data_IF_705940829181
#
_entry.id   IF_705940829181
#
_cell.length_a   1.000
_cell.length_b   1.000
_cell.length_c   1.000
_cell.angle_alpha   90.00
_cell.angle_beta   90.00
_cell.angle_gamma   90.00
#
_symmetry.space_group_name_H-M   'P 1'
#
loop_
_entity.id
_entity.type
_entity.pdbx_description
1 polymer ?
#
# COMPACT_ATOMS: atom_id res chain seq x y z
N UNK A 1 -11.99 -2.78 4.13
CA UNK A 1 -11.79 -2.23 6.02
C UNK A 1 -11.83 -0.98 5.43
N UNK A 2 -12.51 0.16 6.80
CA UNK A 2 -12.74 1.45 6.72
C UNK A 2 -12.01 1.97 8.07
N UNK A 3 -11.71 3.68 7.93
CA UNK A 3 -11.21 4.28 8.90
C UNK A 3 -9.66 3.40 9.90
N UNK A 4 -8.85 3.03 9.48
CA UNK A 4 -7.80 2.12 10.23
C UNK A 4 -7.07 3.21 10.08
N UNK A 5 -6.45 3.67 11.33
CA UNK A 5 -5.16 4.31 11.19
C UNK A 5 -4.16 3.75 11.75
N UNK A 6 -2.67 3.33 11.70
CA UNK A 6 -1.47 2.43 12.40
C UNK A 6 -0.71 3.63 12.32
N UNK A 7 0.00 4.02 13.23
CA UNK A 7 1.22 4.99 13.82
C UNK A 7 2.32 3.76 14.23
N UNK A 8 3.37 4.25 13.25
CA UNK A 8 4.44 3.76 13.38
C UNK A 8 5.86 4.77 13.93
N UNK A 9 6.78 4.71 14.06
CA UNK A 9 7.81 5.45 14.61
C UNK A 9 7.74 6.26 13.50
N UNK A 10 8.09 6.10 12.49
CA UNK A 10 8.50 7.06 11.52
C UNK A 10 6.90 7.56 10.49
N UNK A 11 6.38 6.49 9.93
CA UNK A 11 4.89 6.95 8.88
C UNK A 11 3.71 6.43 10.20
N UNK A 12 2.27 7.25 9.16
CA UNK A 12 1.07 6.77 9.56
C UNK A 12 0.88 5.77 8.39
N UNK A 13 -0.09 4.58 8.64
CA UNK A 13 -0.81 3.78 8.06
C UNK A 13 -1.76 3.83 7.46
N UNK A 14 -2.36 4.69 6.58
CA UNK A 14 -4.13 5.22 6.18
C UNK A 14 -4.88 4.38 5.25
N UNK A 15 -5.96 3.48 5.29
CA UNK A 15 -6.37 2.94 4.36
C UNK A 15 -6.53 3.74 3.32
N UNK A 16 -6.18 3.47 2.27
CA UNK A 16 -6.16 4.00 0.82
C UNK A 16 -7.95 4.41 0.14
N UNK A 17 -8.12 5.45 -0.37
CA UNK A 17 -9.29 5.93 -0.26
C UNK A 17 -9.01 6.58 -2.34
N UNK A 18 -9.94 6.66 -2.79
CA UNK A 18 -9.94 7.16 -4.01
C UNK A 18 -9.10 8.75 -4.41
N UNK A 19 -9.83 9.28 -3.39
CA UNK A 19 -9.00 11.05 -3.66
C UNK A 19 -7.52 11.08 -3.26
N UNK A 20 -7.08 10.04 -2.50
CA UNK A 20 -5.52 10.15 -2.91
C UNK A 20 -4.81 9.72 -3.76
N UNK A 21 -5.41 9.15 -4.87
CA UNK A 21 -4.86 8.78 -6.23
C UNK A 21 -4.49 9.83 -6.92
N UNK A 22 -3.81 9.78 -6.98
CA UNK A 22 -2.91 11.25 -8.22
C UNK A 22 -2.07 10.79 -9.27
N UNK A 23 -1.06 11.06 -10.09
CA UNK A 23 0.01 10.86 -10.99
C UNK A 23 0.66 10.59 -10.04
N UNK A 24 1.00 10.58 -9.19
CA UNK A 24 2.31 10.11 -8.30
C UNK A 24 2.17 8.28 -8.40
N UNK A 25 1.11 8.22 -7.60
CA UNK A 25 0.82 6.96 -7.50
C UNK A 25 1.09 5.84 -8.78
N UNK A 26 0.21 7.04 -9.86
CA UNK A 26 0.32 6.44 -11.02
C UNK A 26 1.53 5.96 -11.63
N UNK A 27 2.62 7.25 -11.45
CA UNK A 27 3.53 6.83 -11.79
C UNK A 27 4.63 5.75 -11.39
N UNK A 28 4.26 5.35 -9.66
CA UNK A 28 5.43 4.28 -9.42
C UNK A 28 4.52 3.15 -9.98
N UNK A 29 3.55 3.01 -10.55
CA UNK A 29 2.81 1.59 -11.39
C UNK A 29 3.51 1.29 -12.37
N UNK A 30 3.28 2.40 -13.37
CA UNK A 30 4.08 2.31 -14.64
C UNK A 30 5.22 2.71 -14.58
N UNK A 31 5.77 4.29 -14.00
CA UNK A 31 7.20 3.87 -14.62
C UNK A 31 8.55 3.36 -13.73
N UNK A 32 8.04 2.84 -12.56
CA UNK A 32 9.46 2.65 -11.71
C UNK A 32 9.65 1.16 -11.98
N UNK A 33 8.74 0.02 -12.49
CA UNK A 33 9.20 -1.62 -13.12
C UNK A 33 9.59 -1.08 -15.03
N UNK A 34 9.36 -0.14 -15.07
CA UNK A 34 9.55 0.08 -16.77
C UNK A 34 11.14 -0.69 -16.60
N UNK A 35 12.28 -0.25 -16.30
CA UNK A 35 13.65 -1.13 -16.16
C UNK A 35 14.25 -2.11 -16.06
N UNK A 36 13.46 -2.69 -14.93
CA UNK A 36 13.86 -3.92 -14.28
C UNK A 36 12.90 -4.91 -14.67
N UNK A 37 11.98 -4.91 -14.91
CA UNK A 37 10.64 -5.80 -15.64
C UNK A 37 10.55 -5.63 -16.94
N UNK A 38 11.00 -5.42 -17.63
CA UNK A 38 10.58 -5.69 -19.27
C UNK A 38 9.98 -6.40 -20.02
N UNK A 39 10.35 -7.46 -19.08
CA UNK A 39 9.89 -9.04 -19.88
C UNK A 39 8.39 -8.95 -19.25
N UNK A 40 7.39 -8.59 -18.78
CA UNK A 40 6.49 -8.55 -18.05
C UNK A 40 5.50 -7.31 -18.78
N UNK A 41 4.68 -8.27 -20.13
CA UNK A 41 3.83 -7.25 -20.74
C UNK A 41 2.80 -6.18 -19.34
N UNK A 42 3.76 -5.73 -18.82
CA UNK A 42 2.42 -4.76 -17.86
C UNK A 42 2.27 -3.47 -18.64
N UNK A 43 0.92 -3.69 -19.40
CA UNK A 43 -0.24 -2.92 -19.89
C UNK A 43 -0.15 -1.48 -18.50
N UNK A 44 0.70 -0.27 -19.21
CA UNK A 44 -0.06 1.01 -18.43
C UNK A 44 -0.97 0.64 -17.80
N UNK A 45 -1.44 1.55 -17.02
CA UNK A 45 -2.74 1.40 -16.35
C UNK A 45 -2.83 3.23 -15.85
N UNK A 46 -4.31 3.31 -16.25
CA UNK A 46 -5.09 4.49 -15.86
C UNK A 46 -5.15 4.80 -15.07
N UNK A 47 -5.39 6.55 -14.56
CA UNK A 47 -5.55 6.88 -13.77
C UNK A 47 -7.05 5.75 -13.13
N UNK A 48 -8.19 6.26 -14.16
CA UNK A 48 -9.47 5.58 -13.79
C UNK A 48 -9.47 4.12 -13.45
N UNK A 49 -8.48 3.67 -13.65
CA UNK A 49 -8.46 1.54 -13.70
C UNK A 49 -7.97 1.66 -12.17
N UNK A 50 -7.19 2.75 -11.91
CA UNK A 50 -6.01 2.10 -10.49
C UNK A 50 -7.02 2.77 -9.09
N UNK A 51 -8.30 3.81 -9.65
CA UNK A 51 -9.21 4.43 -8.63
C UNK A 51 -10.11 3.35 -8.59
N UNK A 52 -10.71 2.78 -9.65
CA UNK A 52 -12.07 1.67 -9.56
C UNK A 52 -10.83 0.32 -8.64
N UNK A 53 -9.49 0.12 -8.95
CA UNK A 53 -9.27 -0.70 -8.20
C UNK A 53 -9.18 -0.35 -6.76
N UNK A 54 -8.88 0.66 -6.25
CA UNK A 54 -8.79 1.11 -4.82
C UNK A 54 -10.09 1.30 -4.36
N UNK A 55 -11.12 1.50 -4.91
CA UNK A 55 -12.52 1.87 -4.29
C UNK A 55 -13.14 0.20 -4.70
N UNK A 56 -12.69 -0.58 -5.51
CA UNK A 56 -13.58 -1.46 -4.74
C UNK A 56 -13.05 -2.64 -3.51
N UNK A 57 -11.69 -2.27 -3.14
CA UNK A 57 -11.00 -2.87 -2.20
C UNK A 57 -11.46 -2.35 -0.97
N UNK A 58 -11.94 -0.79 -1.22
CA UNK A 58 -12.33 0.04 0.29
C UNK A 58 -13.11 -0.53 1.49
N UNK A 59 -14.09 -0.60 0.59
CA UNK A 59 -15.05 -1.98 1.59
C UNK A 59 -15.19 -3.53 1.84
N UNK A 60 -14.05 -3.97 1.27
CA UNK A 60 -14.17 -5.31 1.34
C UNK A 60 -13.37 -5.46 2.67
N UNK A 61 -14.23 -6.32 4.03
CA UNK A 61 -13.62 -6.31 5.17
C UNK A 61 -12.04 -8.07 5.57
N UNK A 62 -12.50 -8.44 4.16
CA UNK A 62 -10.75 -9.40 3.83
C UNK A 62 -9.68 -8.99 3.06
N UNK A 63 -10.05 -7.20 3.27
CA UNK A 63 -8.67 -6.55 2.55
C UNK A 63 -8.46 -5.29 3.16
N UNK A 64 -6.79 -5.13 3.78
CA UNK A 64 -6.47 -3.96 4.31
C UNK A 64 -5.36 -3.80 3.20
N UNK A 65 -5.93 -2.64 3.01
CA UNK A 65 -5.53 -1.73 1.58
C UNK A 65 -4.33 -0.67 2.37
N UNK A 66 -3.06 -0.15 2.65
CA UNK A 66 -2.64 0.64 3.58
C UNK A 66 -2.21 1.56 2.59
N UNK A 67 -1.90 3.22 2.46
CA UNK A 67 -0.99 3.84 2.08
C UNK A 67 0.28 4.29 3.21
N UNK A 68 1.37 4.26 2.57
CA UNK A 68 2.43 4.59 4.17
C UNK A 68 2.51 6.38 3.83
N UNK A 69 2.27 6.96 4.73
CA UNK A 69 2.61 8.05 4.67
C UNK A 69 3.70 8.67 5.28
N UNK A 70 4.53 9.63 5.40
CA UNK A 70 5.25 10.57 6.41
C UNK A 70 5.09 11.35 7.23
N UNK A 71 5.18 10.58 8.59
CA UNK A 71 4.50 11.53 10.16
C UNK A 71 5.11 12.96 9.36
N UNK A 72 5.97 13.20 9.25
CA UNK A 72 6.70 14.79 9.39
C UNK A 72 6.19 15.74 8.31
N UNK A 73 6.06 14.79 6.83
CA UNK A 73 5.75 15.63 5.74
C UNK A 73 4.36 15.74 5.28
N UNK A 74 3.51 14.51 5.76
CA UNK A 74 2.55 13.93 4.88
C UNK A 74 2.73 13.20 4.22
N UNK A 75 3.64 12.73 3.34
CA UNK A 75 4.36 13.15 1.99
C UNK A 75 3.80 11.01 1.57
N UNK A 76 3.35 11.14 0.83
CA UNK A 76 2.54 9.27 0.68
C UNK A 76 4.13 8.73 0.02
N UNK A 77 4.70 7.60 0.28
CA UNK A 77 5.68 6.94 -0.29
C UNK A 77 5.28 5.62 -0.93
N UNK A 78 4.15 4.66 -0.37
CA UNK A 78 4.42 3.79 -0.58
C UNK A 78 3.21 3.18 -0.46
N UNK A 79 2.98 1.71 -0.24
CA UNK A 79 1.49 1.01 0.21
C UNK A 79 1.87 -0.63 0.95
N UNK A 80 0.76 -0.77 1.26
CA UNK A 80 1.22 -2.43 2.25
C UNK A 80 -0.45 -2.58 2.25
N UNK A 81 -0.41 -4.05 1.35
CA UNK A 81 -1.82 -4.25 1.36
C UNK A 81 -1.52 -6.03 1.94
N UNK A 82 -2.59 -6.61 2.57
CA UNK A 82 -2.99 -8.06 3.18
C UNK A 82 -4.11 -8.29 2.05
N UNK A 83 -3.84 -9.32 1.36
CA UNK A 83 -5.11 -9.42 0.93
C UNK A 83 -5.01 -11.09 0.17
N UNK A 84 -5.78 -11.91 0.40
CA UNK A 84 -7.38 -11.68 1.04
C UNK A 84 -6.49 -12.04 2.61
N UNK A 85 -7.16 -11.70 3.45
CA UNK A 85 -7.03 -11.88 5.06
C UNK A 85 -8.23 -12.97 5.60
N UNK A 86 -7.84 -14.15 5.76
CA UNK A 86 -8.29 -15.43 6.29
C UNK A 86 -8.21 -14.94 8.14
N UNK A 87 -9.08 -14.97 8.51
CA UNK A 87 -9.10 -14.78 9.51
C UNK A 87 -9.92 -15.87 10.47
N UNK A 88 -10.34 -17.27 10.22
CA UNK A 88 -10.41 -18.09 10.47
C UNK A 88 -9.57 -18.79 10.64
N UNK A 89 -8.13 -18.93 9.18
CA UNK A 89 -7.18 -19.67 9.72
C UNK A 89 -6.07 -18.97 10.26
N UNK A 90 -6.30 -17.47 10.25
CA UNK A 90 -5.32 -17.16 10.49
C UNK A 90 -3.96 -16.86 10.03
N UNK A 91 -4.17 -16.35 8.67
CA UNK A 91 -3.30 -15.85 7.68
C UNK A 91 -4.02 -15.01 6.64
N UNK A 92 -2.82 -14.15 6.06
CA UNK A 92 -2.92 -13.29 5.05
C UNK A 92 -1.79 -13.39 4.20
N UNK A 93 -2.39 -13.21 2.96
CA UNK A 93 -0.77 -12.64 1.62
C UNK A 93 -0.71 -10.90 1.70
N UNK A 94 0.37 -10.77 2.00
CA UNK A 94 0.94 -9.46 2.10
C UNK A 94 1.55 -8.81 0.76
N UNK A 95 1.35 -7.97 0.13
CA UNK A 95 2.17 -7.09 -0.64
C UNK A 95 2.74 -5.65 -0.38
N UNK A 96 3.81 -5.33 -0.55
CA UNK A 96 4.34 -4.40 -0.17
C UNK A 96 4.84 -3.16 -1.51
N UNK A 97 5.18 -1.82 -2.07
CA UNK A 97 5.10 -0.91 -2.47
C UNK A 97 6.04 0.16 -1.74
N UNK A 98 7.10 0.45 -1.96
CA UNK A 98 7.90 1.85 -1.93
C UNK A 98 7.96 2.40 -3.12
N UNK A 99 6.98 2.98 -3.27
CA UNK A 99 6.78 3.95 -4.66
C UNK A 99 8.33 4.63 -4.87
N UNK A 100 8.19 6.04 -3.60
CA UNK A 100 9.46 6.77 -3.44
C UNK A 100 10.91 6.14 -3.53
N UNK A 101 11.64 6.41 -4.53
CA UNK A 101 13.24 5.40 -4.62
C UNK A 101 13.88 6.35 -3.40
N UNK A 102 13.76 7.36 -3.16
CA UNK A 102 14.34 7.78 -1.62
C UNK A 102 14.15 7.13 -0.48
N UNK A 103 13.26 6.62 -0.15
CA UNK A 103 13.32 5.96 1.24
C UNK A 103 13.53 4.50 0.65
N UNK A 104 13.90 4.05 -0.39
CA UNK A 104 14.06 2.72 -0.24
C UNK A 104 15.79 2.50 -0.02
N UNK A 105 15.62 1.32 0.68
CA UNK A 105 17.04 0.92 1.55
C UNK A 105 17.03 1.70 3.26
N UNK A 106 15.79 2.05 3.82
CA UNK A 106 15.57 2.99 4.66
C UNK A 106 15.37 2.15 5.86
N UNK A 107 15.03 0.62 6.28
CA UNK A 107 14.21 0.11 6.70
C UNK A 107 12.61 0.79 7.03
N UNK A 108 11.73 1.02 5.86
CA UNK A 108 10.41 1.37 5.61
C UNK A 108 10.03 -0.14 5.65
N UNK A 109 9.93 -0.73 5.06
CA UNK A 109 9.38 -2.40 4.64
C UNK A 109 9.17 -3.04 6.50
N UNK A 110 10.52 -3.07 6.81
CA UNK A 110 10.64 -3.77 8.23
C UNK A 110 9.67 -2.82 9.46
N UNK A 111 9.48 -1.68 9.38
CA UNK A 111 8.63 -0.59 10.46
C UNK A 111 7.53 -1.54 10.05
N UNK A 112 7.12 -0.89 9.13
CA UNK A 112 5.49 -0.81 8.21
C UNK A 112 5.20 -2.27 9.03
N UNK A 113 5.67 -3.51 7.94
CA UNK A 113 5.34 -4.75 7.95
C UNK A 113 5.11 -5.22 9.92
N UNK A 114 6.01 -4.79 10.53
CA UNK A 114 6.06 -5.49 11.80
C UNK A 114 4.88 -4.55 11.96
N UNK A 115 4.54 -3.09 12.52
CA UNK A 115 3.30 -2.55 13.04
C UNK A 115 2.38 -2.98 12.45
N UNK A 116 2.11 -3.29 11.25
CA UNK A 116 0.59 -3.41 10.61
C UNK A 116 0.50 -5.09 10.71
N UNK A 117 1.41 -5.93 10.80
CA UNK A 117 0.93 -7.54 11.42
C UNK A 117 0.60 -7.33 12.35
N UNK A 118 1.32 -7.05 13.25
CA UNK A 118 1.10 -6.60 15.19
C UNK A 118 -0.60 -6.74 14.76
N UNK A 119 -0.65 -4.91 14.33
CA UNK A 119 -2.25 -4.55 14.31
C UNK A 119 -3.03 -5.60 14.45
N UNK A 120 -2.86 -6.31 13.29
CA UNK A 120 -3.66 -7.21 12.18
C UNK A 120 -4.15 -8.34 13.34
N UNK A 121 -2.96 -9.02 13.99
CA UNK A 121 -2.75 -9.98 14.70
C UNK A 121 -4.16 -9.81 15.72
N UNK A 122 -4.01 -9.01 16.52
CA UNK A 122 -4.68 -8.40 17.18
C UNK A 122 -6.23 -7.60 17.46
N UNK A 123 -6.17 -8.08 15.44
CA UNK A 123 -7.88 -7.99 15.59
C UNK A 123 -8.48 -9.75 15.00
#
# INVERSE_FOLDING_TARGET
MKNITIETNRFLLKVLTVDIIGERYLDWLNGSNKSEYINYSIQERTIEEVRDYVASRENDNSILFLGIFVRKSGEHIGNIKYEPIDFLNKYAIMGILIGDMEWRGKGVATEVIQSSSMWLHNE
#
